data_IF_165657552911
#
_entry.id   IF_165657552911
#
_cell.length_a   1.000
_cell.length_b   1.000
_cell.length_c   1.000
_cell.angle_alpha   90.00
_cell.angle_beta   90.00
_cell.angle_gamma   90.00
#
_symmetry.space_group_name_H-M   'P 1'
#
loop_
_entity.id
_entity.type
_entity.pdbx_description
1 polymer ?
#
# COMPACT_ATOMS: atom_id res chain seq x y z
N UNK A 1 44.21 -3.50 -7.16
CA UNK A 1 43.81 -3.56 -8.76
C UNK A 1 42.07 -3.15 -8.28
N UNK A 2 42.29 -1.84 -9.47
CA UNK A 2 41.01 -1.31 -9.31
C UNK A 2 39.83 -2.14 -9.83
N UNK A 3 38.80 -2.64 -9.24
CA UNK A 3 37.61 -3.19 -9.49
C UNK A 3 36.84 -2.00 -10.29
N UNK A 4 36.78 -2.34 -11.68
CA UNK A 4 35.98 -1.15 -12.51
C UNK A 4 35.00 -0.46 -11.89
N UNK A 5 34.56 -0.20 -11.52
CA UNK A 5 33.39 1.42 -11.22
C UNK A 5 32.34 0.81 -12.23
N UNK A 6 32.65 0.80 -13.46
CA UNK A 6 31.81 0.32 -14.97
C UNK A 6 30.73 -1.53 -14.43
N UNK A 7 31.90 -2.11 -13.87
CA UNK A 7 31.45 -3.53 -13.80
C UNK A 7 30.75 -3.63 -12.79
N UNK A 8 30.85 -3.46 -11.66
CA UNK A 8 30.00 -2.87 -10.31
C UNK A 8 28.47 -2.38 -10.70
N UNK A 9 28.48 -1.23 -11.65
CA UNK A 9 27.23 -0.41 -11.78
C UNK A 9 26.76 -1.28 -13.44
N UNK A 10 27.39 -2.36 -13.81
CA UNK A 10 26.64 -3.09 -14.97
C UNK A 10 25.90 -4.45 -14.07
N UNK A 11 26.62 -4.94 -12.85
CA UNK A 11 25.97 -5.86 -12.26
C UNK A 11 24.87 -5.60 -11.02
N UNK A 12 24.92 -4.04 -11.07
CA UNK A 12 23.90 -3.63 -10.64
C UNK A 12 22.57 -3.78 -11.50
N UNK A 13 22.73 -3.81 -12.80
CA UNK A 13 21.57 -3.86 -13.72
C UNK A 13 20.64 -4.92 -13.60
N UNK A 14 21.10 -6.06 -13.32
CA UNK A 14 20.90 -7.17 -12.87
C UNK A 14 20.03 -7.57 -11.97
N UNK A 15 20.43 -6.84 -10.72
CA UNK A 15 19.44 -7.06 -9.62
C UNK A 15 18.01 -6.08 -9.81
N UNK A 16 16.65 -7.04 -9.95
CA UNK A 16 15.05 -6.75 -9.84
C UNK A 16 15.02 -5.36 -8.95
N UNK A 17 14.11 -4.92 -9.00
CA UNK A 17 13.62 -3.75 -7.61
C UNK A 17 13.72 -4.69 -6.26
N UNK A 18 13.77 -3.70 -5.58
CA UNK A 18 13.75 -3.95 -4.39
C UNK A 18 12.57 -3.48 -3.36
N UNK A 19 11.82 -4.16 -3.50
CA UNK A 19 10.40 -4.37 -3.11
C UNK A 19 9.88 -4.16 -1.50
N UNK A 20 11.15 -5.16 -0.87
CA UNK A 20 10.90 -5.10 0.85
C UNK A 20 11.38 -3.87 1.73
N UNK A 21 9.90 -3.64 2.11
CA UNK A 21 10.22 -1.95 2.65
C UNK A 21 11.06 -1.88 3.87
N UNK A 22 11.62 -3.28 4.67
CA UNK A 22 12.50 -3.17 5.61
C UNK A 22 14.08 -3.23 4.81
N UNK A 23 14.33 -3.20 3.90
CA UNK A 23 15.27 -2.68 3.08
C UNK A 23 15.32 -1.28 2.95
N UNK A 24 14.18 -1.10 2.39
CA UNK A 24 13.89 0.09 2.28
C UNK A 24 14.23 1.37 3.27
N UNK A 25 13.79 0.97 4.29
CA UNK A 25 13.29 2.01 5.33
C UNK A 25 13.77 1.23 6.77
N UNK A 26 15.10 1.99 7.52
CA UNK A 26 16.20 1.73 8.55
C UNK A 26 14.80 0.88 9.57
N UNK A 27 14.22 1.81 9.73
CA UNK A 27 13.01 1.54 11.43
C UNK A 27 12.22 0.17 11.31
N UNK A 28 12.02 -0.11 9.79
CA UNK A 28 11.02 -1.35 9.74
C UNK A 28 12.23 -2.31 9.34
N UNK A 29 12.96 -2.49 9.30
CA UNK A 29 14.34 -3.21 9.04
C UNK A 29 14.71 -3.74 10.58
N UNK A 30 14.59 -2.88 11.43
CA UNK A 30 14.81 -3.03 13.08
C UNK A 30 13.64 -3.73 13.66
N UNK A 31 12.52 -2.92 13.30
CA UNK A 31 11.25 -3.91 13.58
C UNK A 31 11.26 -5.49 13.13
N UNK A 32 11.63 -5.42 11.82
CA UNK A 32 12.01 -7.18 10.98
C UNK A 32 12.69 -7.94 11.50
N UNK A 33 13.91 -7.51 12.51
CA UNK A 33 14.50 -7.95 13.09
C UNK A 33 14.20 -8.39 14.75
N UNK A 34 13.64 -7.45 15.08
CA UNK A 34 13.23 -7.58 16.38
C UNK A 34 11.48 -8.76 16.57
N UNK A 35 10.51 -8.45 15.24
CA UNK A 35 9.91 -9.97 15.08
C UNK A 35 10.58 -11.23 14.99
N UNK A 36 11.60 -11.39 14.33
CA UNK A 36 12.25 -12.68 13.64
C UNK A 36 12.91 -12.99 15.26
N UNK A 37 13.46 -12.12 16.44
CA UNK A 37 13.97 -12.65 17.53
C UNK A 37 13.07 -13.12 18.51
N UNK A 38 11.97 -12.82 18.42
CA UNK A 38 11.19 -12.44 19.00
C UNK A 38 10.67 -11.66 20.60
N UNK A 39 11.53 -10.26 20.13
CA UNK A 39 11.93 -9.32 20.71
C UNK A 39 10.64 -8.48 21.17
N UNK A 40 9.52 -8.57 21.57
CA UNK A 40 8.49 -7.27 21.79
C UNK A 40 9.10 -6.16 22.41
N UNK A 41 9.94 -5.90 23.03
CA UNK A 41 10.33 -4.82 23.57
C UNK A 41 10.98 -3.73 22.41
N UNK A 42 11.79 -4.38 21.56
CA UNK A 42 12.34 -4.22 20.86
C UNK A 42 11.92 -3.53 19.26
N UNK A 43 10.22 -4.18 19.14
CA UNK A 43 9.27 -3.91 18.34
C UNK A 43 8.66 -2.67 18.88
N UNK A 44 8.14 -2.64 19.94
CA UNK A 44 7.48 -1.52 20.26
C UNK A 44 8.28 -0.14 19.86
N UNK A 45 9.92 -0.33 20.58
CA UNK A 45 10.59 1.42 20.66
C UNK A 45 10.65 1.15 19.02
N UNK A 46 10.92 0.28 18.34
CA UNK A 46 11.21 0.77 16.73
C UNK A 46 9.85 1.48 15.88
N UNK A 47 8.29 0.92 16.20
CA UNK A 47 6.88 1.76 16.19
C UNK A 47 6.81 2.87 16.99
N UNK A 48 7.57 2.78 18.40
CA UNK A 48 7.11 4.38 18.79
C UNK A 48 7.49 5.32 18.17
N UNK A 49 9.01 5.20 17.50
CA UNK A 49 10.09 6.23 16.70
C UNK A 49 9.62 6.20 15.22
N UNK A 50 8.79 5.38 14.91
CA UNK A 50 8.38 4.99 13.22
C UNK A 50 7.40 6.28 12.83
N UNK A 51 7.46 6.83 11.94
CA UNK A 51 6.43 7.63 11.02
C UNK A 51 4.79 6.94 10.80
N UNK A 52 4.03 7.72 10.80
CA UNK A 52 2.84 6.48 10.83
C UNK A 52 2.66 5.51 9.40
N UNK A 53 3.37 5.84 8.55
CA UNK A 53 3.50 5.09 7.05
C UNK A 53 4.42 4.06 7.65
N UNK A 54 5.83 4.18 8.19
CA UNK A 54 6.03 2.82 8.83
C UNK A 54 5.42 2.23 9.53
N UNK A 55 4.71 2.67 10.86
CA UNK A 55 4.18 1.72 11.64
C UNK A 55 2.80 0.94 10.57
N UNK A 56 2.41 1.30 9.93
CA UNK A 56 1.48 0.67 9.16
C UNK A 56 2.03 -0.64 8.68
N UNK A 57 3.50 -0.21 8.15
CA UNK A 57 4.22 -1.55 7.87
C UNK A 57 4.78 -2.18 8.74
N UNK A 58 5.31 -1.86 9.51
CA UNK A 58 5.39 -2.69 10.69
C UNK A 58 4.02 -3.51 11.37
N UNK A 59 3.01 -3.21 11.50
CA UNK A 59 2.01 -3.77 12.15
C UNK A 59 1.63 -4.81 10.78
N UNK A 60 1.49 -4.52 9.67
CA UNK A 60 1.57 -5.51 7.85
C UNK A 60 2.70 -6.70 8.07
N UNK A 61 3.92 -6.37 8.67
CA UNK A 61 4.61 -7.61 8.76
C UNK A 61 4.76 -8.13 9.71
N UNK A 62 4.32 -7.77 11.17
CA UNK A 62 4.18 -8.68 12.25
C UNK A 62 2.82 -9.44 12.00
N UNK A 63 1.56 -8.81 11.84
CA UNK A 63 0.64 -9.76 10.64
C UNK A 63 0.69 -10.52 10.26
N UNK A 64 1.81 -10.79 9.23
CA UNK A 64 2.13 -11.75 8.65
C UNK A 64 2.99 -12.79 8.52
N UNK A 65 3.46 -12.50 10.05
CA UNK A 65 3.98 -13.84 10.66
C UNK A 65 3.38 -15.33 10.89
N UNK A 66 3.12 -16.10 9.84
CA UNK A 66 2.55 -17.46 10.23
C UNK A 66 2.94 -18.22 11.51
N UNK A 67 1.91 -18.59 11.98
CA UNK A 67 2.04 -19.01 13.42
C UNK A 67 2.41 -18.23 14.77
N UNK A 68 2.26 -16.89 14.73
CA UNK A 68 2.79 -15.64 15.73
C UNK A 68 1.33 -15.32 16.71
N UNK A 69 0.36 -16.05 16.39
CA UNK A 69 -0.91 -15.84 17.05
C UNK A 69 -0.73 -16.41 18.96
N UNK A 70 -0.35 -17.24 18.88
CA UNK A 70 -0.26 -17.35 20.46
C UNK A 70 1.51 -16.73 21.00
N UNK A 71 2.14 -16.48 20.23
CA UNK A 71 3.31 -15.20 20.86
C UNK A 71 2.27 -13.86 21.03
N UNK A 72 1.53 -13.19 20.41
CA UNK A 72 0.80 -12.28 20.63
C UNK A 72 -0.73 -12.44 21.72
N UNK A 73 -0.88 -13.31 22.25
CA UNK A 73 -2.18 -13.44 23.30
C UNK A 73 -1.34 -14.13 24.23
N UNK A 74 -0.02 -14.52 24.59
CA UNK A 74 1.06 -14.54 25.45
C UNK A 74 0.91 -12.69 25.81
N UNK A 75 1.56 -12.27 25.05
CA UNK A 75 1.67 -10.69 25.29
C UNK A 75 0.73 -9.84 25.77
N UNK A 76 -0.88 -10.36 25.54
CA UNK A 76 -2.01 -9.94 25.69
C UNK A 76 -2.46 -10.53 27.28
N UNK A 77 -1.64 -11.54 27.61
CA UNK A 77 -2.16 -11.92 28.56
C UNK A 77 -1.65 -11.41 29.60
N UNK A 78 -0.36 -10.95 29.57
CA UNK A 78 0.25 -10.35 30.22
C UNK A 78 0.22 -8.81 30.36
N UNK A 79 -0.12 -8.30 29.55
CA UNK A 79 -0.68 -6.99 29.12
C UNK A 79 -1.49 -6.94 28.25
N UNK A 80 -2.88 -6.85 29.12
CA UNK A 80 -4.00 -6.82 28.32
C UNK A 80 -4.48 -5.60 27.66
N UNK A 81 -3.50 -4.60 27.96
CA UNK A 81 -4.16 -2.97 27.27
C UNK A 81 -2.91 -2.49 26.46
N UNK A 82 -1.87 -3.15 25.72
CA UNK A 82 -1.29 -3.38 24.63
C UNK A 82 -1.62 -3.56 22.96
N UNK A 83 -2.31 -2.12 22.80
CA UNK A 83 -2.28 -1.69 21.85
C UNK A 83 -2.04 -2.09 20.32
N UNK A 84 -0.12 -2.30 20.34
CA UNK A 84 -0.13 -2.97 19.35
C UNK A 84 -0.27 -4.32 18.98
N UNK A 85 0.29 -5.12 20.28
CA UNK A 85 -0.15 -6.34 20.22
C UNK A 85 -1.78 -7.20 20.11
N UNK A 86 -2.77 -6.08 20.49
CA UNK A 86 -3.91 -6.34 19.66
C UNK A 86 -4.34 -5.94 18.66
N UNK A 87 -3.73 -4.96 18.36
CA UNK A 87 -3.73 -4.71 16.50
C UNK A 87 -2.67 -5.74 15.72
N UNK A 88 -1.85 -6.13 15.94
CA UNK A 88 -1.37 -6.92 14.91
C UNK A 88 -1.86 -8.47 15.29
N UNK A 89 -2.30 -8.64 16.20
CA UNK A 89 -2.92 -9.60 16.31
C UNK A 89 -4.54 -10.08 15.82
N UNK A 90 -4.61 -9.06 15.71
CA UNK A 90 -6.19 -8.72 14.45
C UNK A 90 -5.58 -9.10 13.34
N UNK A 91 -5.07 -7.99 12.74
CA UNK A 91 -3.96 -7.93 11.20
C UNK A 91 -3.72 -9.58 11.26
N UNK A 92 -3.27 -10.35 11.50
CA UNK A 92 -2.84 -11.80 11.48
C UNK A 92 -4.36 -12.49 11.11
N UNK A 93 -5.11 -12.30 11.85
CA UNK A 93 -6.77 -12.79 11.59
C UNK A 93 -6.72 -12.03 9.90
N UNK A 94 -6.68 -10.97 10.18
CA UNK A 94 -7.55 -10.41 8.49
C UNK A 94 -7.07 -11.26 7.75
N UNK A 95 -5.20 -11.90 7.83
CA UNK A 95 -4.16 -11.96 6.64
C UNK A 95 -4.65 -13.97 7.00
N UNK A 96 -5.44 -14.52 7.98
CA UNK A 96 -5.71 -15.70 7.42
C UNK A 96 -7.07 -15.78 7.09
N UNK A 97 -8.02 -15.06 7.13
CA UNK A 97 -9.08 -14.77 6.90
C UNK A 97 -8.82 -14.95 5.40
N UNK A 98 -8.00 -14.09 4.66
CA UNK A 98 -8.20 -14.05 2.88
C UNK A 98 -6.99 -15.54 2.47
N UNK A 99 -6.16 -15.68 3.21
CA UNK A 99 -5.59 -17.27 3.30
C UNK A 99 -6.78 -18.21 2.92
N UNK A 100 -7.64 -18.59 3.87
CA UNK A 100 -8.85 -19.28 3.68
C UNK A 100 -9.85 -19.06 2.64
N UNK A 101 -9.76 -17.69 2.43
CA UNK A 101 -11.08 -17.91 1.33
C UNK A 101 -10.65 -18.01 -0.28
N UNK A 102 -8.62 -17.70 -0.51
CA UNK A 102 -8.08 -18.12 -1.49
C UNK A 102 -7.96 -17.28 -2.26
N UNK A 103 -7.45 -16.99 -3.33
CA UNK A 103 -7.44 -15.87 -4.92
C UNK A 103 -8.44 -15.94 -5.90
N UNK A 104 -9.00 -16.37 -5.30
CA UNK A 104 -10.42 -16.61 -6.16
C UNK A 104 -11.75 -15.90 -6.10
N UNK A 105 -12.42 -15.55 -7.50
CA UNK A 105 -13.38 -14.62 -7.63
C UNK A 105 -14.49 -15.21 -6.63
N UNK A 106 -15.05 -14.00 -6.17
CA UNK A 106 -16.71 -14.98 -5.32
C UNK A 106 -17.36 -15.77 -5.61
N UNK A 107 -17.55 -16.07 -6.46
CA UNK A 107 -17.60 -17.43 -7.27
C UNK A 107 -17.32 -18.79 -7.21
N UNK A 108 -15.86 -18.60 -7.17
CA UNK A 108 -15.00 -19.67 -6.67
C UNK A 108 -14.67 -20.16 -5.62
N UNK A 109 -15.12 -19.09 -4.29
CA UNK A 109 -14.64 -19.50 -3.15
C UNK A 109 -15.76 -20.71 -1.85
N UNK A 110 -15.30 -21.50 -1.64
CA UNK A 110 -16.58 -22.63 -1.27
C UNK A 110 -16.99 -22.10 0.11
N UNK A 111 -18.13 -22.91 0.45
CA UNK A 111 -19.29 -22.37 1.30
C UNK A 111 -18.53 -22.02 3.02
N UNK A 112 -17.73 -23.12 2.50
CA UNK A 112 -16.69 -23.35 3.99
C UNK A 112 -15.47 -22.28 4.39
N UNK A 113 -14.95 -22.12 2.94
CA UNK A 113 -13.89 -21.60 2.91
C UNK A 113 -14.83 -19.83 3.25
N UNK A 114 -15.64 -19.55 3.02
CA UNK A 114 -16.31 -18.22 3.26
C UNK A 114 -16.70 -18.05 4.65
N UNK A 115 -17.39 -19.15 5.30
CA UNK A 115 -17.63 -19.14 6.51
C UNK A 115 -16.76 -19.01 7.43
N UNK A 116 -15.23 -19.35 6.73
CA UNK A 116 -13.39 -19.57 8.11
C UNK A 116 -13.08 -17.89 7.76
N UNK A 117 -13.32 -17.49 6.51
CA UNK A 117 -12.99 -15.90 6.35
C UNK A 117 -13.82 -15.15 6.95
N UNK A 118 -15.28 -15.43 7.02
CA UNK A 118 -16.06 -14.36 7.79
C UNK A 118 -15.77 -14.81 9.41
N UNK A 119 -15.50 -16.00 9.75
CA UNK A 119 -15.24 -16.13 11.15
C UNK A 119 -13.86 -15.52 12.06
N UNK A 120 -13.12 -15.35 11.06
CA UNK A 120 -11.69 -14.16 11.42
C UNK A 120 -11.51 -13.23 11.23
N UNK A 121 -12.31 -12.44 10.04
CA UNK A 121 -13.04 -11.26 9.97
C UNK A 121 -13.46 -10.34 10.90
N UNK A 122 -13.84 -11.24 11.59
CA UNK A 122 -15.59 -10.74 13.15
C UNK A 122 -14.22 -11.19 14.16
N UNK A 123 -13.58 -11.70 14.21
CA UNK A 123 -12.65 -12.17 15.40
C UNK A 123 -11.84 -11.01 15.30
N UNK A 124 -11.05 -10.49 14.25
CA UNK A 124 -10.29 -8.88 14.32
C UNK A 124 -11.29 -7.77 14.54
N UNK A 125 -12.38 -7.90 14.03
CA UNK A 125 -13.45 -6.71 14.41
C UNK A 125 -13.25 -6.80 15.69
N UNK A 126 -13.88 -7.90 16.54
CA UNK A 126 -13.99 -7.67 18.03
C UNK A 126 -12.96 -7.13 19.00
N UNK A 127 -11.63 -7.45 18.53
CA UNK A 127 -10.47 -7.22 18.80
C UNK A 127 -10.01 -5.42 18.90
N UNK A 128 -10.74 -4.88 17.39
CA UNK A 128 -9.90 -3.97 16.84
C UNK A 128 -11.40 -2.82 17.46
N UNK A 129 -12.33 -2.93 17.60
CA UNK A 129 -13.35 -2.55 18.35
C UNK A 129 -13.29 -2.42 19.91
N UNK A 130 -12.53 -3.18 20.79
CA UNK A 130 -12.03 -3.09 21.74
C UNK A 130 -10.51 -1.81 21.95
N UNK A 131 -9.32 -2.11 21.04
CA UNK A 131 -8.75 -0.93 20.51
C UNK A 131 -9.04 0.08 20.60
N UNK A 132 -9.60 0.75 19.73
CA UNK A 132 -10.66 1.78 19.28
C UNK A 132 -10.98 2.21 19.98
N UNK A 133 -11.87 1.70 20.44
CA UNK A 133 -12.39 1.88 22.37
C UNK A 133 -12.28 2.62 23.47
N UNK A 134 -10.54 2.17 23.28
CA UNK A 134 -9.62 2.43 24.65
C UNK A 134 -8.93 3.71 24.26
N UNK A 135 -8.27 3.50 22.74
CA UNK A 135 -7.51 4.78 22.11
C UNK A 135 -8.09 4.91 20.67
N UNK A 136 -9.35 6.10 21.06
CA UNK A 136 -9.93 6.17 19.59
C UNK A 136 -8.76 7.19 18.33
N UNK A 137 -7.78 7.39 19.03
CA UNK A 137 -6.72 8.02 18.23
C UNK A 137 -5.24 7.07 18.12
N UNK A 138 -5.54 5.91 17.86
CA UNK A 138 -4.97 4.82 17.38
C UNK A 138 -4.77 4.33 15.77
N UNK A 139 -4.70 5.62 15.19
CA UNK A 139 -4.65 5.10 12.99
C UNK A 139 -4.31 3.87 13.10
N UNK A 140 -3.26 2.75 13.94
CA UNK A 140 -2.80 1.45 13.01
C UNK A 140 -3.80 0.80 13.31
N UNK A 141 -4.87 0.74 14.10
CA UNK A 141 -6.30 -0.21 14.29
C UNK A 141 -7.41 0.06 13.40
N UNK A 142 -7.42 1.34 13.35
CA UNK A 142 -8.23 2.21 12.21
C UNK A 142 -7.85 1.88 10.60
N UNK A 143 -6.63 1.45 10.34
CA UNK A 143 -6.12 1.20 9.15
C UNK A 143 -6.55 -0.11 8.91
N UNK A 144 -6.74 -1.08 10.05
CA UNK A 144 -6.77 -2.64 9.84
C UNK A 144 -8.18 -2.80 9.46
N UNK A 145 -9.32 -1.67 10.41
CA UNK A 145 -10.42 -1.90 10.50
C UNK A 145 -11.04 -1.59 9.21
N UNK A 146 -10.33 -0.57 8.07
CA UNK A 146 -10.54 -0.72 6.59
C UNK A 146 -10.60 -1.64 5.97
N UNK A 147 -9.56 -2.63 5.99
CA UNK A 147 -9.35 -3.97 5.54
C UNK A 147 -10.47 -5.06 5.79
N UNK A 148 -11.17 -4.84 6.77
CA UNK A 148 -12.26 -5.73 7.63
C UNK A 148 -13.42 -5.12 7.07
N UNK A 149 -13.55 -4.04 6.17
CA UNK A 149 -15.40 -3.62 6.17
C UNK A 149 -15.78 -4.26 4.64
N UNK A 150 -15.03 -4.35 3.21
CA UNK A 150 -15.05 -4.54 2.72
C UNK A 150 -15.31 -6.51 2.97
N UNK A 151 -14.49 -6.83 3.06
CA UNK A 151 -14.64 -8.77 3.34
C UNK A 151 -15.91 -8.72 4.51
N UNK A 152 -15.96 -7.81 5.60
CA UNK A 152 -17.57 -8.09 5.77
C UNK A 152 -18.75 -7.19 5.54
N UNK A 153 -18.53 -7.22 3.84
CA UNK A 153 -19.50 -6.32 3.47
C UNK A 153 -20.90 -5.15 3.98
N UNK A 154 -20.03 -4.28 4.52
CA UNK A 154 -20.20 -3.26 5.85
C UNK A 154 -20.73 -2.17 4.73
N UNK A 155 -20.06 -1.94 3.68
CA UNK A 155 -20.91 -0.76 2.17
C UNK A 155 -20.10 0.65 2.17
N UNK A 156 -20.04 1.54 1.77
CA UNK A 156 -19.68 2.28 1.24
C UNK A 156 -19.46 3.70 2.36
N UNK A 157 -20.79 3.73 2.98
CA UNK A 157 -20.65 4.56 3.95
C UNK A 157 -19.94 4.23 5.30
N UNK A 158 -19.85 3.26 6.02
CA UNK A 158 -19.09 2.84 6.74
C UNK A 158 -17.35 3.06 6.02
N UNK A 159 -17.29 2.40 5.92
CA UNK A 159 -15.85 2.60 4.66
C UNK A 159 -15.25 3.77 4.84
N UNK A 160 -15.87 5.38 4.79
CA UNK A 160 -15.76 6.72 4.83
C UNK A 160 -15.52 6.90 5.78
N UNK A 161 -16.46 6.39 6.81
CA UNK A 161 -16.71 6.74 8.05
C UNK A 161 -15.29 6.52 8.79
N UNK A 162 -15.15 4.88 8.90
CA UNK A 162 -13.65 4.37 9.55
C UNK A 162 -12.70 5.31 8.89
N UNK A 163 -12.64 5.59 7.46
CA UNK A 163 -11.39 6.51 7.00
C UNK A 163 -11.45 7.70 7.91
N UNK A 164 -12.69 8.79 7.74
CA UNK A 164 -12.83 9.89 8.90
C UNK A 164 -12.25 9.38 9.77
N UNK A 165 -12.60 8.59 10.15
CA UNK A 165 -12.18 8.27 12.35
C UNK A 165 -10.35 8.54 12.06
N UNK A 166 -9.68 7.21 10.94
CA UNK A 166 -8.90 7.69 11.05
C UNK A 166 -7.83 8.85 10.67
N UNK A 167 -8.63 9.76 9.66
CA UNK A 167 -8.18 10.93 8.82
C UNK A 167 -7.92 12.01 10.02
N UNK A 168 -8.77 12.00 10.75
CA UNK A 168 -8.72 12.95 12.43
C UNK A 168 -7.61 12.62 12.90
N UNK A 169 -7.27 11.42 13.12
CA UNK A 169 -5.79 11.59 13.88
C UNK A 169 -4.66 11.37 12.91
N UNK A 170 -4.61 11.28 11.67
CA UNK A 170 -3.40 10.73 10.74
C UNK A 170 -4.04 11.55 9.49
N UNK A 171 -4.05 12.85 9.57
CA UNK A 171 -4.45 13.93 8.21
C UNK A 171 -3.36 13.39 6.82
N UNK A 172 -3.80 13.09 5.94
CA UNK A 172 -3.38 12.70 4.45
C UNK A 172 -2.53 11.47 4.50
N UNK A 173 -3.13 10.15 5.21
CA UNK A 173 -2.16 9.18 5.79
C UNK A 173 -2.95 8.29 4.28
N UNK A 174 -1.48 7.91 3.97
CA UNK A 174 -1.39 7.89 1.85
C UNK A 174 -1.70 6.62 2.21
N UNK A 175 -1.30 5.46 3.33
CA UNK A 175 -2.09 4.25 3.38
C UNK A 175 -3.51 3.95 3.31
N UNK A 176 -4.12 4.36 4.44
CA UNK A 176 -5.47 4.54 5.09
C UNK A 176 -6.07 5.15 3.42
N UNK A 177 -5.94 6.18 2.83
CA UNK A 177 -6.02 6.29 1.17
C UNK A 177 -6.22 5.39 0.31
N UNK A 178 -4.91 5.02 0.21
CA UNK A 178 -5.04 3.83 -0.59
C UNK A 178 -6.11 2.83 -0.53
N UNK A 179 -6.26 2.03 0.82
CA UNK A 179 -6.95 1.22 1.20
C UNK A 179 -8.45 1.74 0.48
N UNK A 180 -8.56 2.48 1.10
CA UNK A 180 -10.20 3.48 1.17
C UNK A 180 -10.52 3.91 -0.39
N UNK A 181 -9.58 4.04 -0.76
CA UNK A 181 -9.42 3.66 -2.34
C UNK A 181 -9.99 2.48 -2.73
N UNK A 182 -9.08 1.25 -2.71
CA UNK A 182 -9.70 0.15 -3.05
C UNK A 182 -10.64 -0.40 -2.87
N UNK A 183 -11.17 0.00 -1.64
CA UNK A 183 -12.60 -0.33 -0.73
C UNK A 183 -13.87 -0.03 -1.51
N UNK A 184 -13.67 1.71 -2.41
CA UNK A 184 -14.65 2.14 -3.44
C UNK A 184 -14.79 1.64 -4.62
N UNK A 185 -13.96 0.98 -5.37
CA UNK A 185 -14.07 0.03 -6.58
C UNK A 185 -15.19 -0.89 -6.44
N UNK A 186 -15.55 -0.65 -8.26
CA UNK A 186 -16.74 -1.68 -8.57
C UNK A 186 -16.57 -3.15 -7.95
N UNK A 187 -15.18 -3.63 -8.23
CA UNK A 187 -14.51 -5.02 -7.61
C UNK A 187 -15.58 -5.22 -6.25
N UNK A 188 -15.43 -4.34 -5.15
CA UNK A 188 -15.75 -4.52 -4.03
C UNK A 188 -16.93 -3.82 -3.58
N UNK A 189 -17.82 -3.30 -4.73
CA UNK A 189 -18.61 -3.21 -4.10
C UNK A 189 -19.37 -1.64 -4.42
N UNK A 190 -18.32 -0.76 -5.02
CA UNK A 190 -18.23 0.83 -4.54
C UNK A 190 -18.87 0.96 -6.23
N UNK A 191 -18.10 2.47 -6.67
CA UNK A 191 -18.38 2.81 -7.77
C UNK A 191 -17.40 3.70 -8.46
N UNK A 192 -17.05 3.39 -9.93
CA UNK A 192 -16.00 5.06 -10.64
C UNK A 192 -15.96 6.26 -10.17
N UNK A 193 -17.62 6.47 -9.80
CA UNK A 193 -17.68 8.03 -9.53
C UNK A 193 -17.31 7.71 -7.91
N UNK A 194 -17.35 7.07 -7.12
CA UNK A 194 -17.36 7.25 -5.76
C UNK A 194 -15.72 7.13 -5.30
N UNK A 195 -14.88 6.68 -6.24
CA UNK A 195 -13.44 6.53 -5.85
C UNK A 195 -13.09 7.16 -6.41
N UNK A 196 -13.59 8.43 -7.45
CA UNK A 196 -13.16 9.67 -8.35
C UNK A 196 -12.93 10.18 -7.24
N UNK A 197 -14.26 10.81 -6.72
CA UNK A 197 -14.08 11.77 -6.04
C UNK A 197 -13.71 11.83 -4.71
N UNK A 198 -13.43 10.59 -4.27
CA UNK A 198 -12.73 10.39 -3.12
C UNK A 198 -11.21 10.59 -3.45
N UNK A 199 -11.04 10.12 -4.24
CA UNK A 199 -8.99 10.50 -4.94
C UNK A 199 -8.68 11.87 -5.31
N UNK A 200 -9.66 12.17 -5.98
CA UNK A 200 -9.44 13.92 -6.40
C UNK A 200 -9.61 14.70 -5.34
N UNK A 201 -10.48 14.64 -4.27
CA UNK A 201 -10.48 15.25 -2.94
C UNK A 201 -9.40 15.06 -1.70
N UNK A 202 -9.18 13.66 -1.73
CA UNK A 202 -7.87 13.19 -1.19
C UNK A 202 -6.69 14.29 -1.50
N UNK A 203 -5.94 14.18 -2.91
CA UNK A 203 -4.77 14.80 -3.97
C UNK A 203 -5.39 16.20 -3.60
N UNK A 204 -5.91 16.90 -3.44
CA UNK A 204 -6.44 18.47 -3.63
C UNK A 204 -6.62 18.83 -2.28
N UNK A 205 -6.78 18.02 -1.11
CA UNK A 205 -6.69 18.22 0.31
C UNK A 205 -5.25 18.60 0.48
N UNK A 206 -4.06 17.22 0.36
CA UNK A 206 -2.74 17.12 0.88
C UNK A 206 -1.99 18.40 0.54
N UNK A 207 -0.83 18.79 1.23
CA UNK A 207 -0.37 19.86 0.64
C UNK A 207 0.97 19.56 -0.72
N UNK A 208 1.28 20.73 -1.12
CA UNK A 208 1.93 20.32 -2.39
C UNK A 208 2.73 19.57 -2.23
N UNK A 209 3.64 19.09 -3.34
CA UNK A 209 5.00 17.96 -2.88
C UNK A 209 4.74 16.96 -2.23
N UNK A 210 3.89 16.66 -1.94
CA UNK A 210 2.84 15.28 -1.13
C UNK A 210 2.78 13.86 -2.26
N UNK A 211 3.04 12.77 -1.07
CA UNK A 211 3.03 11.65 -2.25
C UNK A 211 1.47 11.43 -2.48
N UNK A 212 0.68 12.26 -1.71
CA UNK A 212 -1.14 11.38 -2.20
C UNK A 212 -1.69 11.60 -3.47
N UNK A 213 -0.88 12.57 -4.35
CA UNK A 213 -1.52 12.65 -6.06
C UNK A 213 -1.21 11.49 -6.24
N UNK A 214 -0.38 10.60 -5.95
CA UNK A 214 -0.52 8.80 -6.63
C UNK A 214 -1.09 8.06 -6.95
N UNK A 215 -2.67 8.50 -5.71
CA UNK A 215 -4.06 7.99 -5.51
C UNK A 215 -4.43 8.04 -7.40
N UNK A 216 -4.27 8.87 -7.88
CA UNK A 216 -5.31 9.71 -8.91
C UNK A 216 -3.78 8.67 -10.02
N UNK A 217 -2.87 8.46 -10.03
CA UNK A 217 -2.34 7.65 -11.04
C UNK A 217 -3.09 5.75 -10.36
N UNK A 218 -3.07 5.69 -8.81
CA UNK A 218 -3.53 4.17 -8.65
C UNK A 218 -5.03 4.24 -9.71
N UNK A 219 -6.01 5.17 -9.01
CA UNK A 219 -7.55 5.14 -9.91
C UNK A 219 -7.47 4.80 -10.90
N UNK A 220 -6.32 5.53 -12.23
CA UNK A 220 -6.11 5.35 -13.37
C UNK A 220 -5.58 3.73 -13.92
N UNK A 221 -4.79 3.00 -12.95
CA UNK A 221 -4.20 2.08 -13.31
C UNK A 221 -5.32 0.72 -13.14
N UNK A 222 -6.06 0.97 -11.95
CA UNK A 222 -7.77 0.40 -11.90
C UNK A 222 -8.82 0.45 -12.92
N UNK A 223 -8.33 1.43 -13.31
CA UNK A 223 -9.69 1.36 -14.79
C UNK A 223 -8.89 0.96 -16.05
N UNK A 224 -7.67 0.74 -16.25
CA UNK A 224 -6.97 0.56 -17.18
C UNK A 224 -7.03 -1.25 -17.53
N UNK A 225 -6.91 -1.91 -16.20
CA UNK A 225 -7.20 -3.57 -15.95
C UNK A 225 -8.76 -3.98 -16.39
N UNK A 226 -9.57 -2.96 -15.87
CA UNK A 226 -11.25 -3.12 -15.27
C UNK A 226 -11.84 -3.41 -17.05
N UNK A 227 -12.82 -5.09 -17.33
CA UNK A 227 -13.62 -5.19 -18.06
C UNK A 227 -14.29 -4.43 -18.29
N UNK A 228 -14.79 -3.36 -18.38
CA UNK A 228 -15.13 -2.71 -18.69
C UNK A 228 -14.94 -1.11 -19.94
N UNK A 229 -13.58 -1.38 -19.66
CA UNK A 229 -12.92 -0.46 -20.62
C UNK A 229 -12.67 -1.64 -21.78
N UNK A 230 -12.89 -1.22 -23.34
CA UNK A 230 -12.13 -1.79 -24.40
C UNK A 230 -10.77 -2.07 -24.70
N UNK A 231 -9.75 -1.44 -24.07
CA UNK A 231 -8.50 -1.86 -24.01
C UNK A 231 -7.54 -0.62 -23.03
N UNK A 232 -6.40 -1.06 -22.69
CA UNK A 232 -5.55 0.07 -22.01
C UNK A 232 -4.94 1.44 -23.13
N UNK A 233 -4.97 1.29 -24.38
CA UNK A 233 -4.99 2.15 -25.33
C UNK A 233 -6.03 3.52 -24.92
N UNK A 234 -7.39 3.07 -24.76
CA UNK A 234 -8.47 3.68 -25.11
C UNK A 234 -8.31 4.78 -24.15
N UNK A 235 -7.92 4.35 -22.77
CA UNK A 235 -8.11 4.99 -21.65
C UNK A 235 -6.71 6.26 -21.52
N UNK A 236 -5.85 5.37 -22.45
CA UNK A 236 -4.45 6.49 -21.76
C UNK A 236 -4.22 7.07 -23.49
N UNK A 237 -5.16 6.71 -24.27
CA UNK A 237 -5.66 8.02 -25.48
C UNK A 237 -6.22 9.53 -24.81
N UNK A 238 -7.06 9.23 -24.24
CA UNK A 238 -8.15 9.96 -23.54
C UNK A 238 -7.21 11.41 -23.02
N UNK A 239 -7.64 12.73 -23.76
CA UNK A 239 -6.65 13.82 -23.45
C UNK A 239 -7.36 14.39 -21.71
N UNK A 240 -7.86 14.16 -21.39
CA UNK A 240 -8.64 14.36 -20.01
C UNK A 240 -7.55 13.49 -18.89
N UNK A 241 -7.84 12.23 -19.17
CA UNK A 241 -6.77 11.55 -18.09
C UNK A 241 -5.06 11.21 -18.42
N UNK A 242 -4.37 12.23 -19.42
CA UNK A 242 -3.18 12.51 -19.99
C UNK A 242 -3.02 14.05 -18.85
N UNK A 243 -4.15 15.04 -19.04
CA UNK A 243 -4.23 16.55 -18.04
C UNK A 243 -3.92 15.74 -16.72
N UNK A 244 -5.51 14.86 -16.18
CA UNK A 244 -5.05 14.91 -14.73
C UNK A 244 -3.72 14.15 -14.32
N UNK A 245 -2.79 13.44 -15.06
CA UNK A 245 -1.80 12.70 -14.42
C UNK A 245 -0.77 13.65 -14.50
N UNK A 246 -0.70 14.81 -15.58
CA UNK A 246 0.56 15.44 -15.40
C UNK A 246 -0.15 16.28 -14.63
N UNK A 247 -0.85 17.00 -14.05
CA UNK A 247 -1.35 17.72 -12.73
C UNK A 247 -1.49 17.30 -11.65
N UNK A 248 -1.26 15.30 -11.77
CA UNK A 248 -1.18 14.75 -10.41
C UNK A 248 0.26 14.75 -10.11
N UNK A 249 0.96 14.61 -11.06
CA UNK A 249 2.82 14.56 -11.25
C UNK A 249 3.04 16.08 -10.56
N UNK A 250 2.67 17.36 -11.63
CA UNK A 250 3.35 18.63 -10.61
C UNK A 250 3.24 18.86 -9.58
N UNK A 251 1.66 18.74 -8.97
CA UNK A 251 1.76 18.21 -7.46
C UNK A 251 2.39 17.67 -6.25
N UNK A 252 3.12 16.71 -7.49
CA UNK A 252 3.69 15.39 -6.40
C UNK A 252 4.58 15.48 -7.28
N UNK A 253 5.63 14.39 -7.45
CA UNK A 253 6.62 13.90 -8.00
C UNK A 253 7.53 14.79 -8.87
N UNK A 254 6.52 15.47 -9.23
CA UNK A 254 7.53 16.95 -10.24
C UNK A 254 7.86 18.03 -9.04
N UNK A 255 7.29 18.32 -8.27
CA UNK A 255 7.52 19.22 -6.87
C UNK A 255 8.51 19.57 -6.32
N UNK A 256 9.77 20.26 -6.62
CA UNK A 256 10.36 20.46 -5.63
C UNK A 256 10.43 20.48 -4.08
N UNK A 257 9.14 20.16 -3.85
CA UNK A 257 9.05 19.96 -2.39
C UNK A 257 8.87 18.38 -1.89
N UNK A 258 8.78 17.47 -2.80
CA UNK A 258 8.35 15.99 -3.05
C UNK A 258 10.08 14.98 -2.14
N UNK A 259 11.12 15.76 -2.44
CA UNK A 259 12.37 14.92 -2.43
C UNK A 259 12.10 14.74 -0.74
N UNK A 260 11.93 15.30 -0.01
CA UNK A 260 12.19 15.39 1.63
C UNK A 260 11.21 14.46 2.28
N UNK A 261 10.18 14.11 1.25
CA UNK A 261 9.07 12.85 1.89
C UNK A 261 9.73 11.74 2.29
N UNK A 262 9.00 11.12 3.33
CA UNK A 262 9.66 9.38 3.80
C UNK A 262 8.87 8.53 2.40
N UNK A 263 7.57 8.78 2.07
CA UNK A 263 6.84 7.89 1.45
C UNK A 263 6.81 8.32 -0.26
N UNK A 264 8.26 8.63 -0.45
CA UNK A 264 8.45 8.95 -1.85
C UNK A 264 8.71 7.69 -2.72
N UNK A 265 9.09 6.91 -2.24
CA UNK A 265 8.62 5.39 -3.41
C UNK A 265 8.04 4.85 -3.91
N UNK A 266 6.30 4.96 -2.88
CA UNK A 266 5.05 4.58 -3.33
C UNK A 266 4.91 5.39 -4.66
N UNK A 267 4.98 6.50 -4.21
CA UNK A 267 4.51 7.73 -5.43
C UNK A 267 5.45 7.50 -6.41
N UNK A 268 6.86 7.73 -6.55
CA UNK A 268 7.68 7.27 -8.05
C UNK A 268 7.70 6.08 -8.24
N UNK A 269 6.94 4.88 -7.76
CA UNK A 269 7.00 3.80 -8.67
C UNK A 269 5.77 4.06 -9.19
N UNK A 270 4.54 4.59 -8.71
CA UNK A 270 3.08 4.28 -9.56
C UNK A 270 2.82 5.59 -10.34
N UNK A 271 4.14 6.63 -10.90
CA UNK A 271 4.30 7.73 -11.87
C UNK A 271 5.09 6.92 -12.63
N UNK A 272 6.29 6.16 -11.97
CA UNK A 272 6.97 5.51 -13.67
C UNK A 272 6.67 4.94 -14.24
N UNK A 273 5.31 3.83 -13.37
CA UNK A 273 4.58 2.96 -13.77
C UNK A 273 4.20 3.24 -15.13
N UNK A 274 3.28 4.51 -14.91
CA UNK A 274 1.90 5.75 -15.45
C UNK A 274 2.94 6.22 -16.63
N UNK A 275 3.96 6.78 -16.53
CA UNK A 275 4.52 7.23 -17.92
C UNK A 275 5.35 6.65 -18.72
N UNK A 276 5.58 5.67 -18.26
CA UNK A 276 6.13 3.98 -19.42
C UNK A 276 4.93 3.72 -19.71
N UNK A 277 3.58 3.40 -19.47
CA UNK A 277 2.46 3.28 -20.19
C UNK A 277 2.14 4.41 -21.15
N UNK A 278 2.46 5.86 -20.69
CA UNK A 278 2.14 7.12 -21.30
C UNK A 278 3.23 7.16 -22.54
N UNK A 279 4.37 6.39 -22.66
CA UNK A 279 5.75 6.92 -23.26
C UNK A 279 6.21 8.27 -23.04
N UNK A 280 6.00 8.73 -21.87
CA UNK A 280 6.70 9.93 -21.47
C UNK A 280 7.95 9.52 -21.02
N UNK A 281 8.59 9.05 -21.73
CA UNK A 281 9.95 8.36 -21.16
C UNK A 281 10.92 9.70 -20.76
N UNK A 282 10.81 10.83 -20.84
CA UNK A 282 11.59 11.55 -20.08
C UNK A 282 11.32 11.66 -18.71
N UNK A 283 9.88 12.00 -18.17
CA UNK A 283 9.27 11.77 -16.66
C UNK A 283 9.12 10.43 -16.35
N UNK A 284 9.43 9.03 -16.78
CA UNK A 284 9.44 7.75 -16.41
C UNK A 284 10.98 7.86 -16.44
N UNK A 285 11.96 8.08 -16.95
CA UNK A 285 13.34 8.50 -16.55
C UNK A 285 13.72 9.13 -15.15
N UNK A 286 12.96 10.18 -14.79
CA UNK A 286 13.33 10.79 -13.73
C UNK A 286 13.17 9.80 -12.80
N UNK A 287 11.74 9.21 -12.80
CA UNK A 287 11.16 8.79 -11.50
C UNK A 287 12.40 7.22 -11.39
N UNK A 288 12.70 6.68 -12.48
CA UNK A 288 13.74 5.67 -12.18
C UNK A 288 14.57 5.55 -11.47
N UNK A 289 15.25 7.18 -12.15
CA UNK A 289 16.61 7.76 -11.19
C UNK A 289 16.55 7.81 -9.68
N UNK A 290 15.43 8.75 -9.20
CA UNK A 290 15.37 9.02 -8.18
C UNK A 290 14.67 7.63 -7.19
N UNK A 291 14.37 6.81 -7.96
CA UNK A 291 14.11 5.16 -6.78
C UNK A 291 14.72 4.58 -6.83
N UNK A 292 16.59 4.87 -7.41
CA UNK A 292 17.20 3.81 -7.69
C UNK A 292 16.71 2.36 -7.63
N UNK A 293 17.62 1.19 -6.62
CA UNK A 293 17.04 -0.31 -6.40
C UNK A 293 15.73 0.02 -6.33
N UNK A 294 14.89 0.62 -5.90
CA UNK A 294 13.56 0.70 -4.69
C UNK A 294 12.57 0.67 -5.70
N UNK A 295 11.27 0.16 -5.15
CA UNK A 295 10.28 0.49 -5.77
C UNK A 295 8.92 -0.07 -4.71
N UNK A 296 7.90 0.15 -5.20
CA UNK A 296 6.63 -0.57 -4.34
C UNK A 296 5.83 -1.66 -5.64
N UNK A 297 5.82 -2.84 -5.54
CA UNK A 297 5.00 -3.77 -5.82
C UNK A 297 3.93 -3.22 -6.92
N UNK A 298 2.93 -2.63 -5.70
CA UNK A 298 1.51 -2.45 -6.20
C UNK A 298 1.85 -1.79 -7.97
N UNK A 299 0.51 -2.09 -8.50
CA UNK A 299 0.22 -1.93 -9.99
C UNK A 299 1.02 -2.18 -10.51
N UNK A 300 2.82 -2.65 -10.92
CA UNK A 300 3.29 -3.72 -11.31
C UNK A 300 2.55 -5.31 -11.69
N UNK A 301 1.93 -5.46 -10.58
CA UNK A 301 1.64 -6.67 -10.69
C UNK A 301 0.35 -7.05 -11.43
N UNK A 302 -0.05 -5.61 -12.27
CA UNK A 302 -1.69 -5.59 -13.15
C UNK A 302 -1.11 -6.07 -14.34
N UNK A 303 0.39 -5.91 -14.71
CA UNK A 303 1.11 -5.95 -16.03
C UNK A 303 2.08 -7.58 -16.31
N UNK A 304 1.87 -8.33 -15.82
CA UNK A 304 2.96 -9.59 -15.82
C UNK A 304 2.62 -10.13 -14.35
N UNK A 305 3.04 -11.77 -14.83
CA UNK A 305 3.23 -12.19 -13.51
C UNK A 305 4.22 -12.28 -12.34
N UNK A 306 5.40 -11.21 -13.25
CA UNK A 306 6.64 -10.98 -12.79
C UNK A 306 6.41 -9.73 -12.77
N UNK A 307 6.38 -9.06 -11.36
CA UNK A 307 6.24 -7.32 -11.35
C UNK A 307 7.84 -7.00 -11.26
N UNK A 308 8.82 -7.71 -10.91
CA UNK A 308 9.87 -7.20 -11.51
C UNK A 308 10.21 -7.21 -12.26
N UNK A 309 10.26 -8.32 -13.59
CA UNK A 309 10.49 -7.96 -14.68
C UNK A 309 9.52 -7.17 -15.87
N UNK A 310 8.40 -6.88 -15.24
CA UNK A 310 8.17 -5.41 -16.22
C UNK A 310 8.44 -4.32 -15.46
N UNK A 311 8.55 -3.80 -14.43
CA UNK A 311 9.38 -2.96 -13.58
C UNK A 311 10.97 -3.18 -14.39
N UNK A 312 11.50 -3.82 -14.48
CA UNK A 312 12.83 -3.85 -15.47
C UNK A 312 12.95 -3.85 -16.67
N UNK A 313 11.86 -4.21 -17.59
CA UNK A 313 11.83 -3.82 -19.09
C UNK A 313 11.10 -2.51 -19.13
N UNK A 314 9.83 -1.81 -18.57
CA UNK A 314 9.98 -0.46 -18.51
C UNK A 314 11.06 0.70 -18.40
N UNK A 315 11.78 0.27 -16.96
CA UNK A 315 13.21 0.80 -16.57
C UNK A 315 14.07 1.13 -18.21
N UNK A 316 14.33 0.09 -18.40
CA UNK A 316 15.50 -0.39 -19.68
C UNK A 316 14.84 0.43 -20.86
N UNK A 317 13.95 0.45 -21.10
CA UNK A 317 13.13 1.33 -22.54
C UNK A 317 13.55 2.58 -21.88
N UNK A 318 12.73 3.56 -20.73
CA UNK A 318 12.88 4.53 -20.28
C UNK A 318 14.54 5.29 -19.94
N UNK A 319 15.17 3.98 -19.94
CA UNK A 319 16.72 4.82 -20.14
C UNK A 319 17.27 4.91 -20.88
N UNK A 320 16.87 3.85 -22.67
CA UNK A 320 17.47 4.06 -23.72
C UNK A 320 16.27 5.16 -24.64
N UNK A 321 15.49 5.48 -24.36
CA UNK A 321 14.76 6.59 -24.98
C UNK A 321 14.88 7.79 -24.79
N UNK A 322 15.34 8.46 -23.65
CA UNK A 322 15.41 9.50 -23.18
C UNK A 322 16.64 10.21 -22.72
#
# INVERSE_FOLDING_TARGET
MAVNVSILAAMDRYRGPIFDEAVQIPVVGRADAALRANDWASLQAAFTEATMQSRHSIVRRAGSMKGSEDFYRGILQSNPRDLLAATVLADRYVRMAWEARGTGSYSTVSPQGYATFQGYLRTAEQILIGVCAQQPQFAPAWAVRLFTATGLDLGAVEILRRYQRLSSSSPHDLHAQFITLQDLLPKWGGTWEMAHDFVWECANAAPTGSPNAALVVMYYLERLISDDVSGVEEVLRDPQVRHEIAAAAQRSVKNPAFDAKADKVFALSLFALIFSLLEDWPSAKDCFTRLGPYAVEAGWEYFGEDPSAVFNEARQEAMSKA
#
